data_IF_645462643358
#
_entry.id   IF_645462643358
#
_cell.length_a   1.000
_cell.length_b   1.000
_cell.length_c   1.000
_cell.angle_alpha   90.00
_cell.angle_beta   90.00
_cell.angle_gamma   90.00
#
_symmetry.space_group_name_H-M   'P 1'
#
loop_
_entity.id
_entity.type
_entity.pdbx_description
1 polymer ?
#
# COMPACT_ATOMS: atom_id res chain seq x y z
N UNK A 1 -11.85 11.62 -11.74
CA UNK A 1 -11.66 10.51 -12.59
C UNK A 1 -12.66 9.74 -11.99
N UNK A 2 -12.99 8.29 -12.46
CA UNK A 2 -14.40 7.15 -12.06
C UNK A 2 -14.42 6.94 -11.18
N UNK A 3 -13.02 6.44 -10.87
CA UNK A 3 -12.38 5.48 -9.99
C UNK A 3 -12.02 3.81 -10.44
N UNK A 4 -12.31 3.58 -11.75
CA UNK A 4 -12.29 2.54 -12.49
C UNK A 4 -10.48 1.72 -12.53
N UNK A 5 -10.91 0.77 -12.84
CA UNK A 5 -9.36 -0.02 -12.11
C UNK A 5 -9.05 -0.16 -14.29
N UNK A 6 -7.99 -0.05 -14.35
CA UNK A 6 -6.99 -0.23 -15.60
C UNK A 6 -7.55 -2.14 -15.64
N UNK A 7 -7.66 -2.44 -16.63
CA UNK A 7 -7.80 -3.77 -17.16
C UNK A 7 -6.59 -4.30 -17.25
N UNK A 8 -6.36 -5.35 -17.19
CA UNK A 8 -4.96 -6.64 -16.52
C UNK A 8 -4.70 -5.18 -14.99
N UNK A 9 -5.12 -4.85 -14.46
CA UNK A 9 -4.38 -4.31 -13.01
C UNK A 9 -3.96 -5.38 -12.04
N UNK A 10 -4.25 -6.73 -12.00
CA UNK A 10 -4.53 -7.77 -11.29
C UNK A 10 -3.18 -8.81 -11.81
N UNK A 11 -2.55 -8.67 -13.12
CA UNK A 11 -2.26 -9.52 -13.84
C UNK A 11 -1.01 -10.34 -13.61
N UNK A 12 -0.22 -9.49 -12.80
CA UNK A 12 1.00 -9.10 -12.13
C UNK A 12 0.65 -10.08 -10.53
N UNK A 13 -0.10 -9.93 -10.27
CA UNK A 13 -0.79 -11.20 -9.12
C UNK A 13 0.19 -12.04 -8.51
N UNK A 14 1.08 -12.53 -7.34
CA UNK A 14 1.48 -13.78 -7.93
C UNK A 14 0.51 -15.01 -7.12
N UNK A 15 0.75 -16.33 -8.40
CA UNK A 15 0.33 -17.84 -7.56
C UNK A 15 0.97 -18.11 -6.68
N UNK A 16 0.35 -18.90 -5.67
CA UNK A 16 1.22 -19.92 -5.15
C UNK A 16 0.91 -21.24 -5.13
N UNK A 17 2.10 -22.21 -4.94
CA UNK A 17 1.56 -23.99 -5.59
C UNK A 17 1.49 -24.69 -3.80
N UNK A 18 1.10 -25.30 -4.27
CA UNK A 18 0.74 -26.15 -2.88
C UNK A 18 1.94 -26.61 -2.46
N UNK A 19 1.92 -26.60 -0.91
CA UNK A 19 3.53 -26.86 -0.21
C UNK A 19 4.44 -25.90 0.09
N UNK A 20 4.08 -24.35 -0.60
CA UNK A 20 4.68 -23.89 -0.03
C UNK A 20 4.33 -22.74 0.80
N UNK A 21 5.18 -22.54 1.72
CA UNK A 21 5.11 -22.51 3.07
C UNK A 21 5.48 -20.58 2.98
N UNK A 22 4.42 -19.39 3.58
CA UNK A 22 5.27 -18.26 3.64
C UNK A 22 4.02 -17.82 4.20
N UNK A 23 4.38 -16.74 5.00
CA UNK A 23 3.59 -15.85 6.31
C UNK A 23 2.84 -15.01 4.98
N UNK A 24 1.65 -14.73 5.42
CA UNK A 24 0.34 -14.27 4.50
C UNK A 24 1.07 -12.24 4.95
N UNK A 25 1.74 -12.35 5.93
CA UNK A 25 1.82 -10.34 5.22
C UNK A 25 3.23 -10.48 4.11
N UNK A 26 3.97 -11.90 4.08
CA UNK A 26 4.95 -11.60 2.82
C UNK A 26 4.05 -11.43 1.75
N UNK A 27 3.24 -12.76 1.53
CA UNK A 27 2.39 -12.68 0.00
C UNK A 27 1.34 -11.53 -0.08
N UNK A 28 0.91 -11.18 0.44
CA UNK A 28 0.49 -9.28 0.95
C UNK A 28 1.45 -8.48 0.11
N UNK A 29 2.71 -8.23 0.43
CA UNK A 29 3.09 -7.83 0.15
C UNK A 29 3.99 -7.76 -1.47
N UNK A 30 4.30 -8.88 -1.87
CA UNK A 30 4.55 -9.27 -3.06
C UNK A 30 3.11 -9.29 -3.98
N UNK A 31 2.06 -9.22 -3.49
CA UNK A 31 0.83 -8.85 -3.85
C UNK A 31 0.45 -7.37 -4.63
N UNK A 32 1.03 -6.67 -3.74
CA UNK A 32 1.09 -5.10 -3.44
C UNK A 32 1.69 -4.86 -4.53
N UNK A 33 3.19 -5.93 -4.79
CA UNK A 33 4.06 -5.16 -5.66
C UNK A 33 3.55 -5.58 -7.04
N UNK A 34 3.02 -7.02 -7.20
CA UNK A 34 2.06 -7.07 -8.34
C UNK A 34 1.35 -5.71 -8.95
N UNK A 35 0.39 -5.65 -8.03
CA UNK A 35 -0.58 -4.44 -8.49
C UNK A 35 0.20 -3.13 -8.74
N UNK A 36 0.97 -2.51 -7.58
CA UNK A 36 1.54 -1.59 -7.93
C UNK A 36 2.00 -1.08 -9.70
N UNK A 37 2.94 -2.19 -9.83
CA UNK A 37 3.43 -2.44 -11.62
C UNK A 37 2.33 -1.72 -12.46
N UNK A 38 1.06 -2.38 -12.11
CA UNK A 38 0.16 -1.90 -13.54
C UNK A 38 -0.94 -1.06 -12.18
N UNK A 39 -0.88 -0.51 -11.34
CA UNK A 39 -1.86 0.39 -10.81
C UNK A 39 -1.34 1.53 -10.58
N UNK A 40 -0.69 2.48 -11.62
CA UNK A 40 0.45 3.73 -11.07
C UNK A 40 -0.12 4.49 -9.87
N UNK A 41 -1.62 4.59 -9.61
CA UNK A 41 -2.42 5.32 -8.90
C UNK A 41 -2.45 4.73 -7.75
N UNK A 42 -2.04 3.49 -7.16
CA UNK A 42 -1.91 3.08 -5.41
C UNK A 42 -0.65 4.07 -5.05
N UNK A 43 -1.17 4.04 -3.56
CA UNK A 43 0.01 5.00 -3.30
C UNK A 43 -0.57 4.54 -1.73
N UNK A 44 0.22 4.71 -0.52
CA UNK A 44 0.20 4.08 0.74
C UNK A 44 1.71 4.32 1.61
N UNK A 45 1.39 3.32 2.63
CA UNK A 45 2.26 3.07 3.29
C UNK A 45 2.33 2.62 4.39
N UNK A 46 3.06 2.74 5.93
CA UNK A 46 2.49 2.17 7.23
C UNK A 46 2.86 3.27 7.90
N UNK A 47 2.43 3.13 9.54
CA UNK A 47 2.65 3.82 10.32
C UNK A 47 3.95 3.14 11.39
N UNK A 48 5.13 4.16 10.79
CA UNK A 48 6.55 3.09 10.77
C UNK A 48 6.87 1.52 10.77
N UNK A 49 5.87 0.63 10.63
CA UNK A 49 6.35 -0.40 10.47
C UNK A 49 6.34 -1.01 9.08
N UNK A 50 6.78 -0.45 7.61
CA UNK A 50 6.58 -0.98 6.40
C UNK A 50 7.53 -2.23 6.33
N UNK A 51 8.59 -2.38 7.13
CA UNK A 51 9.40 -3.46 6.66
C UNK A 51 8.68 -4.82 7.26
N UNK A 52 7.83 -4.73 8.41
CA UNK A 52 7.44 -5.47 9.79
C UNK A 52 6.09 -5.76 8.80
N UNK A 53 5.36 -4.81 8.32
CA UNK A 53 3.84 -5.10 7.45
C UNK A 53 4.13 -5.16 6.06
N UNK A 54 5.26 -5.18 5.56
CA UNK A 54 5.24 -5.93 3.89
C UNK A 54 4.82 -5.02 2.94
N UNK A 55 4.78 -3.52 3.15
CA UNK A 55 4.20 -2.68 2.48
C UNK A 55 4.56 -1.52 1.61
N UNK A 56 5.77 -1.79 1.44
CA UNK A 56 6.83 -1.02 0.69
C UNK A 56 6.95 -1.74 -1.11
N UNK A 57 6.13 -0.64 -1.77
CA UNK A 57 6.06 -0.41 -2.96
C UNK A 57 7.46 0.05 -3.52
N UNK A 58 8.31 -1.04 -4.08
CA UNK A 58 9.55 -1.59 -4.52
C UNK A 58 9.47 -0.50 -5.88
N UNK A 59 10.89 0.38 -5.87
CA UNK A 59 11.10 1.17 -7.01
C UNK A 59 10.57 2.54 -7.31
N UNK A 60 9.41 2.87 -6.22
CA UNK A 60 8.53 4.26 -6.38
C UNK A 60 8.75 5.51 -5.30
N UNK A 61 9.73 5.41 -4.35
CA UNK A 61 10.51 6.38 -4.35
C UNK A 61 9.44 6.85 -3.35
N UNK A 62 10.05 8.01 -1.83
CA UNK A 62 9.57 8.03 -0.86
C UNK A 62 8.72 9.56 -1.20
N UNK A 63 6.97 9.52 -1.09
CA UNK A 63 6.59 11.07 -0.55
C UNK A 63 7.00 11.90 0.30
N UNK A 64 7.64 13.02 -0.12
CA UNK A 64 8.10 14.18 0.90
C UNK A 64 8.35 15.33 -0.02
N UNK A 65 8.01 15.99 1.34
CA UNK A 65 8.84 17.78 0.24
C UNK A 65 9.86 17.92 -0.63
N UNK A 66 9.62 17.55 -2.25
CA UNK A 66 10.72 17.85 -3.54
C UNK A 66 10.35 16.47 -4.06
N UNK A 67 9.60 15.68 -3.49
CA UNK A 67 9.41 14.05 -4.09
C UNK A 67 8.40 13.84 -3.88
N UNK A 68 6.98 14.17 -4.40
CA UNK A 68 5.64 14.28 -4.41
C UNK A 68 5.04 12.95 -5.70
N UNK A 69 5.92 12.69 -6.44
CA UNK A 69 5.30 11.77 -7.26
C UNK A 69 5.73 10.60 -5.89
N UNK A 70 6.43 10.33 -5.46
CA UNK A 70 6.74 8.98 -4.64
C UNK A 70 5.38 8.41 -4.07
N UNK A 71 5.37 7.08 -4.23
CA UNK A 71 4.47 6.43 -3.21
C UNK A 71 3.99 5.91 -2.21
N UNK A 72 5.56 5.77 -1.62
CA UNK A 72 5.26 5.05 -0.19
C UNK A 72 5.48 6.60 0.66
N UNK A 73 4.20 6.44 1.72
CA UNK A 73 3.78 7.16 2.44
C UNK A 73 4.60 7.04 4.13
N UNK A 74 5.45 7.74 4.30
CA UNK A 74 5.66 7.48 5.64
C UNK A 74 5.13 8.14 6.74
N UNK A 75 3.83 7.19 7.27
CA UNK A 75 3.12 8.47 8.53
C UNK A 75 3.43 8.29 9.67
N UNK A 76 4.55 7.75 9.95
CA UNK A 76 5.25 7.32 11.53
C UNK A 76 4.38 6.77 12.27
N UNK A 77 4.33 6.87 13.77
CA UNK A 77 3.38 6.17 14.92
C UNK A 77 2.29 6.91 14.71
N UNK A 78 1.68 6.77 14.09
CA UNK A 78 0.42 7.50 14.07
C UNK A 78 -1.09 6.77 13.50
N UNK A 79 -1.34 6.16 13.78
CA UNK A 79 -2.07 5.08 13.07
C UNK A 79 -3.88 5.68 12.88
N UNK A 80 -4.04 6.41 14.07
CA UNK A 80 -5.50 7.18 14.03
C UNK A 80 -5.20 8.43 12.68
N UNK A 81 -4.35 8.81 12.72
CA UNK A 81 -4.14 9.68 11.78
C UNK A 81 -3.88 9.57 10.52
N UNK A 82 -3.34 7.81 10.16
CA UNK A 82 -2.86 7.69 9.19
C UNK A 82 -4.46 7.17 8.73
N UNK A 83 -4.85 6.90 8.95
CA UNK A 83 -6.75 6.39 8.73
C UNK A 83 -7.09 7.82 8.64
N UNK A 84 -7.37 8.24 8.95
CA UNK A 84 -7.69 9.76 9.05
C UNK A 84 -7.44 10.68 7.46
N UNK A 85 -6.19 10.20 7.14
CA UNK A 85 -5.51 10.81 5.96
C UNK A 85 -5.93 9.83 4.86
N UNK A 86 -6.07 8.97 4.70
CA UNK A 86 -6.41 7.73 3.99
C UNK A 86 -7.44 8.18 3.42
N UNK A 87 -8.49 8.38 4.43
CA UNK A 87 -10.23 8.94 4.31
C UNK A 87 -10.10 10.15 3.12
N UNK A 88 -9.72 10.85 3.57
CA UNK A 88 -9.23 12.10 3.00
C UNK A 88 -9.01 11.76 1.45
N UNK A 89 -7.59 11.54 1.48
CA UNK A 89 -6.89 10.70 -0.16
C UNK A 89 -8.04 9.90 -0.79
N UNK A 90 -8.72 9.39 -0.06
CA UNK A 90 -9.83 8.06 -0.68
C UNK A 90 -11.13 9.15 -1.48
N UNK A 91 -11.54 10.21 -0.59
CA UNK A 91 -12.75 11.40 -0.61
C UNK A 91 -12.41 12.24 -1.63
N UNK A 92 -11.14 12.75 -2.29
CA UNK A 92 -10.63 13.64 -3.09
C UNK A 92 -10.39 12.87 -4.10
N UNK A 93 -10.20 11.70 -4.49
CA UNK A 93 -10.28 10.57 -5.60
C UNK A 93 -8.81 10.90 -6.20
N UNK A 94 -9.61 10.01 -7.26
CA UNK A 94 -7.90 9.51 -8.24
C UNK A 94 -6.53 9.02 -7.85
N UNK A 95 -6.59 8.85 -6.62
CA UNK A 95 -5.87 7.60 -6.16
C UNK A 95 -6.51 6.56 -5.15
N UNK A 96 -5.90 5.18 -5.34
CA UNK A 96 -6.06 4.26 -4.31
C UNK A 96 -5.32 3.99 -3.73
N UNK A 97 -5.64 3.72 -2.51
CA UNK A 97 -5.11 4.16 -1.03
C UNK A 97 -4.94 2.62 -0.06
N UNK A 98 -3.42 2.75 0.40
CA UNK A 98 -3.64 1.51 1.40
C UNK A 98 -2.61 2.30 2.92
N UNK A 99 -2.60 1.42 3.88
CA UNK A 99 -1.99 1.56 5.07
C UNK A 99 -2.14 0.29 6.11
N UNK A 100 -0.32 0.63 6.59
CA UNK A 100 -0.46 -0.77 7.52
C UNK A 100 0.01 -0.42 8.88
N UNK A 101 -0.23 -1.42 9.64
CA UNK A 101 0.04 -1.21 11.10
C UNK A 101 0.10 -2.85 11.88
N UNK A 102 0.20 -2.83 12.95
CA UNK A 102 0.26 -4.37 13.65
C UNK A 102 -1.33 -4.47 13.67
N UNK A 103 -2.16 -5.98 13.55
CA UNK A 103 -3.73 -5.90 13.68
C UNK A 103 -3.81 -5.47 15.36
N UNK A 104 -2.95 -5.91 16.33
CA UNK A 104 -3.27 -5.08 17.50
C UNK A 104 -3.53 -3.54 18.16
N UNK A 105 -2.94 -2.75 17.31
CA UNK A 105 -3.15 -1.39 17.20
C UNK A 105 -4.42 -0.78 16.66
N UNK A 106 -5.08 -1.58 15.34
CA UNK A 106 -6.46 -1.20 15.24
C UNK A 106 -7.26 -0.46 16.06
N UNK A 107 -6.86 -0.57 17.41
CA UNK A 107 -8.37 0.10 17.98
C UNK A 107 -7.85 1.31 18.48
N UNK A 108 -6.89 2.22 18.05
CA UNK A 108 -6.79 3.43 18.10
C UNK A 108 -7.28 3.86 17.49
#
# INVERSE_FOLDING_TARGET
MKGELVEGWDKDIPAYEEGKSLASRASSGEALNGIAKNLPYLVGGSADLAGSNKTMIKGSGDFFPGSFEGRNIWFGVREFAMGAAMNGMALHGGLKVFGGTFFVFSDI
#
